data_IF_885230277429
#
_entry.id   IF_885230277429
#
_cell.length_a   1.000
_cell.length_b   1.000
_cell.length_c   1.000
_cell.angle_alpha   90.00
_cell.angle_beta   90.00
_cell.angle_gamma   90.00
#
_symmetry.space_group_name_H-M   'P 1'
#
loop_
_entity.id
_entity.type
_entity.pdbx_description
1 polymer ?
#
# COMPACT_ATOMS: atom_id res chain seq x y z
N UNK A 1 -20.07 15.48 15.23
CA UNK A 1 -18.55 16.05 14.87
C UNK A 1 -18.96 17.19 13.91
N UNK A 2 -18.06 17.88 13.83
CA UNK A 2 -17.46 19.33 12.77
C UNK A 2 -16.77 19.03 12.38
N UNK A 3 -16.89 19.60 10.82
CA UNK A 3 -15.60 19.44 10.06
C UNK A 3 -14.62 20.61 10.07
N UNK A 4 -12.86 20.50 9.90
CA UNK A 4 -12.15 21.49 10.60
C UNK A 4 -11.57 21.76 8.78
N UNK A 5 -11.30 23.43 8.48
CA UNK A 5 -10.12 23.41 7.11
C UNK A 5 -8.85 22.72 7.96
N UNK A 6 -8.03 22.26 7.19
CA UNK A 6 -6.98 21.69 6.97
C UNK A 6 -5.89 21.90 6.30
N UNK A 7 -4.73 22.35 6.72
CA UNK A 7 -3.76 22.08 5.21
C UNK A 7 -2.70 20.43 5.10
N UNK A 8 -2.81 20.85 3.98
CA UNK A 8 -2.54 18.68 4.00
C UNK A 8 -1.00 19.03 2.97
N UNK A 9 -0.30 20.25 2.75
CA UNK A 9 1.00 20.45 2.55
C UNK A 9 2.21 19.65 2.69
N UNK A 10 2.48 19.33 4.45
CA UNK A 10 2.83 18.33 4.63
C UNK A 10 2.37 16.68 4.54
N UNK A 11 1.23 16.57 4.57
CA UNK A 11 0.24 15.33 4.39
C UNK A 11 0.67 14.52 3.06
N UNK A 12 1.42 15.46 2.68
CA UNK A 12 1.30 14.20 1.20
C UNK A 12 3.27 14.48 0.14
N UNK A 13 3.69 13.46 -0.23
CA UNK A 13 5.16 12.82 -0.22
C UNK A 13 5.66 14.35 -1.40
N UNK A 14 4.47 14.79 -2.06
CA UNK A 14 5.33 15.70 -2.53
C UNK A 14 4.89 17.19 -2.17
N UNK A 15 4.93 17.48 -0.88
CA UNK A 15 4.85 18.51 -0.73
C UNK A 15 3.86 19.76 -1.53
N UNK A 16 3.28 19.17 -2.13
CA UNK A 16 2.61 20.52 -2.99
C UNK A 16 1.35 21.02 -1.68
N UNK A 17 1.71 22.14 -2.01
CA UNK A 17 0.41 23.46 -1.28
C UNK A 17 -1.01 22.73 -1.79
N UNK A 18 -1.36 22.42 -0.36
CA UNK A 18 -3.23 21.60 -0.35
C UNK A 18 -3.40 22.52 0.91
N UNK A 19 -5.07 22.11 0.62
CA UNK A 19 -5.82 22.44 1.84
C UNK A 19 -7.27 21.80 1.56
N UNK A 20 -7.87 21.31 2.11
CA UNK A 20 -9.21 20.79 2.59
C UNK A 20 -10.24 21.49 3.30
N UNK A 21 -11.04 22.06 2.96
CA UNK A 21 -12.43 22.51 3.24
C UNK A 21 -13.18 22.25 4.92
N UNK A 22 -13.42 20.46 4.07
CA UNK A 22 -14.01 19.87 5.04
C UNK A 22 -12.82 19.20 5.66
N UNK A 23 -12.21 18.41 6.43
CA UNK A 23 -11.89 17.51 6.77
C UNK A 23 -11.84 16.66 8.35
N UNK A 24 -12.00 15.49 8.04
CA UNK A 24 -12.02 14.67 9.55
C UNK A 24 -11.58 13.76 9.93
N UNK A 25 -11.25 13.50 10.77
CA UNK A 25 -10.48 11.97 11.56
C UNK A 25 -11.72 11.57 11.71
N UNK A 26 -12.11 9.92 11.22
CA UNK A 26 -12.57 8.84 11.48
C UNK A 26 -11.90 8.06 12.52
N UNK A 27 -12.16 7.39 13.72
CA UNK A 27 -11.63 6.12 14.51
C UNK A 27 -13.26 4.97 14.16
N UNK A 28 -13.98 5.52 14.29
CA UNK A 28 -15.64 4.49 14.29
C UNK A 28 -16.01 4.13 12.88
N UNK A 29 -17.11 2.98 12.93
CA UNK A 29 -18.19 3.17 12.00
C UNK A 29 -19.15 4.37 12.13
N UNK A 30 -19.34 4.28 12.75
CA UNK A 30 -20.61 5.78 13.96
C UNK A 30 -20.03 6.89 13.51
N UNK A 31 -18.67 7.23 13.22
CA UNK A 31 -17.88 8.66 12.57
C UNK A 31 -18.26 8.28 11.35
N UNK A 32 -17.63 7.33 10.41
CA UNK A 32 -18.25 7.50 8.96
C UNK A 32 -19.57 7.57 8.85
N UNK A 33 -20.76 7.10 9.82
CA UNK A 33 -22.02 7.39 9.47
C UNK A 33 -22.72 8.75 9.07
N UNK A 34 -21.88 9.44 10.71
CA UNK A 34 -21.84 10.91 10.61
C UNK A 34 -21.63 11.43 9.97
N UNK A 35 -20.00 11.37 9.41
CA UNK A 35 -19.37 11.80 7.72
C UNK A 35 -19.87 11.76 6.91
N UNK A 36 -20.66 10.94 6.41
CA UNK A 36 -21.73 10.38 5.00
C UNK A 36 -23.05 11.38 5.41
N UNK A 37 -23.22 11.30 6.47
CA UNK A 37 -24.40 12.28 6.35
C UNK A 37 -24.47 13.46 6.50
N UNK A 38 -23.16 14.04 6.90
CA UNK A 38 -22.92 15.44 6.54
C UNK A 38 -22.33 15.56 5.05
N UNK A 39 -21.80 14.97 4.19
CA UNK A 39 -21.18 14.71 2.78
C UNK A 39 -22.50 14.84 2.11
N UNK A 40 -23.81 14.09 2.56
CA UNK A 40 -25.00 14.26 1.95
C UNK A 40 -25.62 15.79 1.78
N UNK A 41 -25.87 15.79 2.76
CA UNK A 41 -26.34 17.37 3.10
C UNK A 41 -26.01 18.24 2.41
N UNK A 42 -24.42 18.09 2.91
CA UNK A 42 -23.35 19.65 1.87
C UNK A 42 -23.85 19.43 0.76
N UNK A 43 -24.32 18.17 0.05
CA UNK A 43 -24.29 17.78 -1.27
C UNK A 43 -22.56 17.76 -1.92
N UNK A 44 -21.48 16.56 -1.59
CA UNK A 44 -20.42 16.63 -1.18
C UNK A 44 -20.04 15.09 -1.31
N UNK A 45 -18.99 14.90 -2.16
CA UNK A 45 -18.25 13.80 -2.42
C UNK A 45 -17.19 13.48 -1.17
N UNK A 46 -16.73 12.01 -1.19
CA UNK A 46 -15.82 12.01 0.26
C UNK A 46 -14.73 11.06 0.02
N UNK A 47 -13.56 11.94 -0.10
CA UNK A 47 -12.19 11.32 -0.28
C UNK A 47 -11.22 11.07 0.58
N UNK A 48 -11.01 9.58 0.40
CA UNK A 48 -10.11 9.01 1.08
C UNK A 48 -8.89 9.33 1.23
N UNK A 49 -7.44 9.87 2.04
CA UNK A 49 -6.47 9.97 2.51
C UNK A 49 -5.52 9.45 3.52
N UNK A 50 -4.56 8.28 3.08
CA UNK A 50 -3.53 7.70 3.85
C UNK A 50 -2.89 8.74 4.41
N UNK A 51 -1.37 8.49 4.98
CA UNK A 51 -0.47 9.39 4.76
C UNK A 51 0.26 10.11 3.46
N UNK A 52 -0.61 10.46 2.32
CA UNK A 52 -0.37 11.24 0.94
C UNK A 52 0.75 10.69 0.34
N UNK A 53 1.54 9.52 1.21
CA UNK A 53 3.08 9.21 0.13
C UNK A 53 2.84 8.77 -1.13
N UNK A 54 1.86 8.46 -1.99
CA UNK A 54 1.52 8.11 -3.35
C UNK A 54 0.42 8.93 -3.67
N UNK A 55 -0.08 9.72 -3.36
CA UNK A 55 -1.42 10.86 -4.10
C UNK A 55 -0.24 12.33 -4.44
N UNK A 56 -1.02 12.56 -5.75
CA UNK A 56 -1.59 14.30 -5.77
C UNK A 56 -2.47 14.59 -5.61
N UNK A 57 -2.57 16.05 -4.95
CA UNK A 57 -3.60 16.47 -4.54
C UNK A 57 -3.34 17.85 -5.25
N UNK A 58 -4.75 18.36 -5.50
CA UNK A 58 -5.18 19.33 -5.53
C UNK A 58 -5.04 20.75 -4.68
N UNK A 59 -4.80 21.86 -5.31
CA UNK A 59 -4.47 23.15 -4.27
C UNK A 59 -5.48 23.29 -3.39
N UNK A 60 -6.41 22.86 -3.46
CA UNK A 60 -7.39 23.09 -3.00
C UNK A 60 -9.07 21.71 -3.30
N UNK A 61 -9.05 20.68 -1.72
CA UNK A 61 -10.43 20.03 -1.62
C UNK A 61 -11.57 20.76 -1.78
N UNK A 62 -12.70 21.03 -2.29
CA UNK A 62 -14.24 21.61 -2.07
C UNK A 62 -14.70 20.82 -1.12
N UNK A 63 -14.47 19.33 -1.42
CA UNK A 63 -15.29 17.85 -1.35
C UNK A 63 -14.62 17.63 0.13
N UNK A 64 -15.51 16.35 0.71
CA UNK A 64 -15.00 15.96 2.16
C UNK A 64 -13.71 14.86 2.23
N UNK A 65 -12.82 15.54 2.48
CA UNK A 65 -11.62 14.56 2.63
C UNK A 65 -11.53 14.03 4.50
N UNK A 66 -11.26 12.69 4.65
CA UNK A 66 -11.57 12.15 5.55
C UNK A 66 -9.84 11.11 5.98
N UNK A 67 -9.79 10.84 6.89
CA UNK A 67 -8.39 9.92 7.38
C UNK A 67 -8.78 9.37 8.10
N UNK A 68 -8.39 8.16 8.64
CA UNK A 68 -8.57 7.15 9.49
C UNK A 68 -7.96 7.33 10.99
N UNK A 69 -7.59 7.32 11.98
CA UNK A 69 -7.20 7.08 13.21
C UNK A 69 -6.88 5.68 13.66
N UNK A 70 -7.81 4.76 13.32
CA UNK A 70 -7.90 3.31 14.11
C UNK A 70 -6.47 2.93 13.58
N UNK A 71 -5.46 2.76 14.81
CA UNK A 71 -4.58 2.26 15.64
C UNK A 71 -5.19 1.05 15.59
N UNK A 72 -6.00 0.21 16.02
CA UNK A 72 -5.77 -1.19 16.44
C UNK A 72 -5.26 -2.14 16.12
N UNK A 73 -4.55 -3.24 17.09
CA UNK A 73 -4.33 -4.73 16.89
C UNK A 73 -4.75 -5.45 17.59
N UNK A 74 -5.42 -6.37 16.67
CA UNK A 74 -6.04 -7.90 17.38
C UNK A 74 -5.05 -8.93 16.93
N UNK A 75 -4.97 -9.93 17.93
CA UNK A 75 -4.43 -10.75 17.52
C UNK A 75 -4.54 -12.13 17.66
N UNK A 76 -5.05 -13.15 16.94
CA UNK A 76 -4.87 -14.56 17.22
C UNK A 76 -4.70 -15.72 16.65
N UNK A 77 -4.08 -16.70 17.78
CA UNK A 77 -3.15 -17.67 17.68
C UNK A 77 -3.56 -19.16 17.24
N UNK A 78 -4.30 -19.10 15.79
CA UNK A 78 -5.03 -19.90 14.93
C UNK A 78 -3.63 -21.14 14.43
N UNK A 79 -3.19 -21.55 15.51
CA UNK A 79 -1.98 -22.94 14.99
C UNK A 79 -0.98 -22.53 14.47
N UNK A 80 -0.87 -22.95 13.23
CA UNK A 80 0.74 -23.03 12.78
C UNK A 80 0.80 -21.03 12.19
N UNK A 81 -0.26 -20.50 11.84
CA UNK A 81 -0.56 -19.47 11.22
C UNK A 81 -1.24 -18.46 12.37
N UNK A 82 -0.88 -17.07 12.52
CA UNK A 82 -1.12 -15.87 13.41
C UNK A 82 -2.42 -15.45 12.24
N UNK A 83 -3.53 -14.71 12.78
CA UNK A 83 -4.37 -13.67 12.73
C UNK A 83 -4.44 -12.62 12.69
N UNK A 84 -4.03 -11.72 12.50
CA UNK A 84 -3.67 -10.31 13.02
C UNK A 84 -5.05 -8.94 12.44
N UNK A 85 -5.64 -8.46 13.02
CA UNK A 85 -6.33 -7.65 12.43
C UNK A 85 -5.88 -6.22 12.25
N UNK A 86 -5.24 -5.44 11.96
CA UNK A 86 -4.52 -4.03 12.11
C UNK A 86 -5.63 -3.48 11.46
N UNK A 87 -5.46 -2.11 11.92
CA UNK A 87 -6.74 -0.93 12.23
C UNK A 87 -5.79 0.27 10.89
N UNK A 88 -6.51 0.68 10.04
CA UNK A 88 -6.54 1.17 8.81
C UNK A 88 -5.47 2.59 8.65
N UNK A 89 -5.06 3.05 10.00
CA UNK A 89 -3.92 4.29 10.18
C UNK A 89 -2.86 3.87 10.77
N UNK A 90 -3.14 2.81 10.88
CA UNK A 90 -1.51 1.91 11.59
C UNK A 90 -0.28 1.94 10.85
N UNK A 91 1.10 3.01 10.95
CA UNK A 91 1.99 3.19 9.88
C UNK A 91 2.38 1.59 9.22
N UNK A 92 2.56 1.59 8.04
CA UNK A 92 2.94 0.31 7.41
C UNK A 92 4.26 -0.34 7.64
N UNK A 93 5.08 0.37 8.51
CA UNK A 93 6.44 0.14 8.76
C UNK A 93 6.56 -0.15 10.10
N UNK A 94 5.74 0.38 11.12
CA UNK A 94 5.88 0.17 12.00
C UNK A 94 4.74 -1.16 12.47
N UNK A 95 4.16 -1.78 11.34
CA UNK A 95 3.53 -3.01 11.48
C UNK A 95 4.67 -4.37 11.22
N UNK A 96 5.82 -3.78 10.35
CA UNK A 96 6.73 -4.49 10.13
C UNK A 96 7.64 -4.39 11.18
N UNK A 97 7.34 -3.65 12.23
CA UNK A 97 8.83 -3.76 13.06
C UNK A 97 7.89 -4.67 14.41
N UNK A 98 6.27 -4.44 14.53
CA UNK A 98 5.74 -4.98 15.28
C UNK A 98 5.63 -6.74 14.78
N UNK A 99 5.52 -6.92 13.56
CA UNK A 99 5.34 -8.34 13.38
C UNK A 99 6.55 -9.11 13.81
N UNK A 100 7.94 -8.46 13.41
CA UNK A 100 9.36 -8.88 13.72
C UNK A 100 9.33 -8.77 15.26
N UNK A 101 8.83 -8.01 15.84
CA UNK A 101 8.95 -8.42 17.52
C UNK A 101 8.41 -9.28 18.30
N UNK A 102 7.40 -9.57 17.47
CA UNK A 102 6.34 -10.96 17.95
C UNK A 102 6.91 -12.28 17.24
N UNK A 103 7.65 -12.14 16.40
CA UNK A 103 7.96 -13.48 15.52
C UNK A 103 6.95 -14.07 14.62
N UNK A 104 6.41 -12.79 13.86
CA UNK A 104 5.45 -12.84 13.20
C UNK A 104 6.29 -12.82 11.53
N UNK A 105 6.56 -13.57 10.41
CA UNK A 105 7.02 -13.84 9.45
C UNK A 105 6.06 -13.72 8.27
N UNK A 106 6.79 -12.91 7.02
CA UNK A 106 6.37 -13.35 6.11
C UNK A 106 6.51 -11.82 5.27
N UNK A 107 6.33 -10.41 5.99
CA UNK A 107 6.60 -9.39 5.95
C UNK A 107 7.77 -8.19 5.38
N UNK A 108 8.95 -8.97 5.46
CA UNK A 108 10.13 -8.56 5.58
C UNK A 108 10.67 -8.21 4.37
N UNK A 109 9.65 -8.71 3.39
CA UNK A 109 10.36 -8.25 1.58
C UNK A 109 9.78 -6.47 1.53
N UNK A 110 8.74 -6.67 2.09
CA UNK A 110 7.39 -5.11 1.61
C UNK A 110 8.09 -4.45 2.91
N UNK A 111 9.25 -4.47 3.76
CA UNK A 111 9.83 -3.14 4.47
C UNK A 111 10.17 -1.92 4.22
N UNK A 112 9.80 -1.22 4.36
CA UNK A 112 10.75 0.34 4.00
C UNK A 112 9.45 1.29 3.05
N UNK A 113 8.33 0.48 2.57
CA UNK A 113 6.97 0.91 2.06
C UNK A 113 6.37 2.16 2.94
N UNK A 114 6.58 3.13 2.12
CA UNK A 114 5.62 4.69 3.26
C UNK A 114 4.11 3.97 2.81
N UNK A 115 3.56 4.23 3.98
CA UNK A 115 2.15 4.52 4.07
C UNK A 115 1.63 3.97 5.04
N UNK A 116 0.83 3.91 5.09
CA UNK A 116 -0.73 3.27 6.32
C UNK A 116 -1.09 1.69 5.75
N UNK A 117 -1.65 1.06 6.63
CA UNK A 117 -2.06 -0.08 6.56
C UNK A 117 -3.20 -0.38 5.58
N UNK A 118 -4.37 0.95 6.06
CA UNK A 118 -5.53 0.65 5.28
C UNK A 118 -5.15 0.96 3.66
N UNK A 119 -3.79 1.92 3.55
CA UNK A 119 -3.52 2.30 1.98
C UNK A 119 -3.21 1.07 1.32
N UNK A 120 -2.04 0.11 1.95
CA UNK A 120 -1.80 -0.95 1.11
C UNK A 120 -2.24 -1.82 0.56
N UNK A 121 -3.63 -2.37 0.64
CA UNK A 121 -4.52 -3.30 -0.62
C UNK A 121 -5.02 -2.48 -1.55
N UNK A 122 -4.94 -1.12 -1.48
CA UNK A 122 -5.58 -0.68 -2.56
C UNK A 122 -4.66 -0.76 -3.67
N UNK A 123 -3.27 -0.56 -4.11
CA UNK A 123 -2.55 -1.01 -5.23
C UNK A 123 -1.48 -2.24 -4.86
N UNK A 124 -2.32 -3.14 -4.01
CA UNK A 124 -2.04 -4.06 -3.63
C UNK A 124 -0.57 -4.08 -3.77
N UNK A 125 0.15 -3.06 -2.77
CA UNK A 125 2.08 -3.23 -2.21
C UNK A 125 2.53 -4.34 -2.28
N UNK A 126 3.92 -4.18 -3.60
CA UNK A 126 4.73 -4.73 -3.70
C UNK A 126 5.88 -4.47 -3.95
N UNK A 127 6.99 -5.46 -3.16
CA UNK A 127 8.49 -5.51 -3.50
C UNK A 127 9.07 -6.76 -3.06
N UNK A 128 10.26 -6.54 -4.07
CA UNK A 128 11.63 -7.83 -3.96
C UNK A 128 10.25 -9.04 -3.90
N UNK A 129 9.58 -9.44 -5.03
CA UNK A 129 9.04 -10.49 -5.83
C UNK A 129 7.98 -10.97 -4.33
N UNK A 130 7.48 -9.90 -3.43
CA UNK A 130 6.28 -10.42 -2.59
C UNK A 130 5.29 -9.26 -2.73
N UNK A 131 4.11 -9.48 -2.62
CA UNK A 131 2.68 -8.78 -2.64
C UNK A 131 2.28 -8.98 -1.17
N UNK A 132 1.51 -8.00 -1.17
CA UNK A 132 0.59 -7.56 0.49
C UNK A 132 -0.93 -8.88 -0.01
N UNK A 133 -1.25 -8.90 -0.83
CA UNK A 133 -2.24 -10.12 -1.33
C UNK A 133 -1.90 -11.25 -0.44
N UNK A 134 -0.96 -11.66 -0.86
CA UNK A 134 -0.39 -13.22 0.19
C UNK A 134 -0.71 -13.59 1.42
N UNK A 135 -0.80 -12.41 1.99
CA UNK A 135 -1.16 -12.30 3.43
C UNK A 135 -2.30 -11.66 3.84
N UNK A 136 -2.99 -10.95 3.08
CA UNK A 136 -4.43 -10.66 3.15
C UNK A 136 -5.21 -12.28 3.10
N UNK A 137 -6.03 -11.83 4.24
CA UNK A 137 -7.24 -13.21 4.28
C UNK A 137 -8.35 -12.19 4.68
N UNK A 138 -8.78 -11.12 4.82
CA UNK A 138 -9.89 -9.94 4.48
C UNK A 138 -9.37 -8.98 4.83
N UNK A 139 -10.04 -8.20 4.51
CA UNK A 139 -10.46 -6.56 4.51
C UNK A 139 -11.99 -5.90 4.90
N UNK A 140 -12.07 -5.21 5.60
CA UNK A 140 -12.95 -4.47 6.94
C UNK A 140 -13.39 -3.33 5.91
N UNK A 141 -14.45 -3.19 5.56
CA UNK A 141 -14.87 -1.67 4.81
C UNK A 141 -15.72 -1.02 5.72
N UNK A 142 -16.31 0.25 5.01
CA UNK A 142 -17.33 0.99 5.55
C UNK A 142 -17.65 1.44 3.50
N UNK A 143 -19.22 0.76 3.16
CA UNK A 143 -19.30 0.93 2.65
C UNK A 143 -20.60 2.07 2.26
N UNK A 144 -20.16 3.24 1.37
CA UNK A 144 -20.19 4.67 1.34
C UNK A 144 -22.46 4.28 0.57
N UNK A 145 -22.35 3.52 -0.03
CA UNK A 145 -23.88 3.23 -0.75
C UNK A 145 -24.57 3.04 0.49
N UNK A 146 -24.58 1.71 1.06
CA UNK A 146 -25.04 0.70 1.75
C UNK A 146 -24.73 1.67 3.20
N UNK A 147 -24.03 2.31 3.32
CA UNK A 147 -23.99 2.79 4.67
C UNK A 147 -23.92 1.51 5.70
N UNK A 148 -23.13 0.81 5.52
CA UNK A 148 -23.20 -0.49 6.57
C UNK A 148 -21.33 -1.01 6.49
N UNK A 149 -21.26 -1.41 7.72
CA UNK A 149 -19.58 -1.93 7.28
C UNK A 149 -19.66 -3.22 6.33
N UNK A 150 -18.94 -3.52 5.87
CA UNK A 150 -18.83 -5.09 4.96
C UNK A 150 -17.55 -5.89 5.14
N UNK A 151 -17.21 -7.07 5.31
CA UNK A 151 -15.90 -7.64 4.85
C UNK A 151 -16.16 -8.37 3.43
N UNK A 152 -14.85 -8.29 3.35
CA UNK A 152 -14.56 -8.48 1.71
C UNK A 152 -13.02 -9.84 2.12
N UNK A 153 -13.20 -11.16 1.48
CA UNK A 153 -12.46 -11.83 1.20
C UNK A 153 -11.53 -11.97 0.55
N UNK A 154 -10.32 -11.82 0.50
CA UNK A 154 -9.18 -12.13 -0.52
C UNK A 154 -9.99 -11.92 -1.83
N UNK A 155 -10.66 -13.12 -2.28
CA UNK A 155 -11.34 -13.29 -3.65
C UNK A 155 -11.71 -12.11 -4.00
N UNK A 156 -12.43 -11.76 -3.45
CA UNK A 156 -13.46 -10.26 -3.26
C UNK A 156 -12.82 -9.07 -3.80
N UNK A 157 -11.24 -8.59 -3.07
CA UNK A 157 -10.69 -7.77 -2.94
C UNK A 157 -10.31 -7.76 -4.70
N UNK A 158 -9.77 -8.58 -5.54
CA UNK A 158 -10.24 -8.59 -6.98
C UNK A 158 -8.38 -8.39 -6.88
N UNK A 159 -7.49 -8.68 -6.33
CA UNK A 159 -6.08 -8.25 -6.26
C UNK A 159 -5.36 -8.67 -7.31
N UNK A 160 -4.54 -8.32 -8.22
CA UNK A 160 -3.67 -8.28 -9.51
C UNK A 160 -2.31 -7.31 -9.03
N UNK A 161 -1.71 -7.62 -9.99
CA UNK A 161 -0.16 -6.64 -10.06
C UNK A 161 -0.78 -5.05 -9.89
N UNK A 162 -0.22 -4.66 -9.44
CA UNK A 162 -0.78 -3.12 -8.54
C UNK A 162 -1.89 -2.90 -8.65
N UNK A 163 -3.18 -3.68 -8.72
CA UNK A 163 -4.40 -3.74 -8.55
C UNK A 163 -5.35 -4.40 -7.89
N UNK A 164 -6.33 -3.70 -7.44
CA UNK A 164 -7.04 -4.03 -6.32
C UNK A 164 -8.83 -3.40 -6.59
N UNK A 165 -9.96 -4.03 -6.02
CA UNK A 165 -11.36 -3.48 -6.67
C UNK A 165 -11.29 -1.86 -5.76
N UNK A 166 -10.40 -1.56 -4.74
CA UNK A 166 -10.36 -0.55 -4.73
C UNK A 166 -10.05 0.96 -4.92
N UNK A 167 -9.21 0.52 -6.28
CA UNK A 167 -9.04 1.33 -6.92
C UNK A 167 -10.26 1.59 -8.42
N UNK A 168 -11.12 0.62 -8.09
CA UNK A 168 -12.34 0.54 -9.02
C UNK A 168 -13.55 1.31 -8.29
N UNK A 169 -13.67 1.13 -6.90
CA UNK A 169 -14.83 1.44 -6.45
C UNK A 169 -14.66 3.04 -5.43
N UNK A 170 -14.78 3.91 -5.33
CA UNK A 170 -15.12 5.46 -5.03
C UNK A 170 -15.84 5.12 -3.72
N UNK A 171 -16.40 4.11 -3.53
CA UNK A 171 -18.19 3.96 -2.11
C UNK A 171 -17.02 2.90 -1.37
N UNK A 172 -16.29 2.66 -1.25
CA UNK A 172 -15.29 1.49 -0.59
C UNK A 172 -14.15 2.10 0.59
N UNK A 173 -14.37 2.30 1.89
CA UNK A 173 -13.45 2.97 2.57
C UNK A 173 -12.90 1.82 3.78
N UNK A 174 -11.56 1.58 3.60
CA UNK A 174 -11.20 0.09 4.26
C UNK A 174 -10.65 1.32 5.56
N UNK A 175 -11.27 0.35 6.51
CA UNK A 175 -10.89 0.45 7.85
C UNK A 175 -10.11 -0.35 8.98
N UNK A 176 -9.89 -1.66 8.47
CA UNK A 176 -8.75 -2.67 8.82
C UNK A 176 -8.34 -3.47 8.08
N UNK A 177 -7.25 -4.30 7.94
CA UNK A 177 -7.02 -5.48 7.47
C UNK A 177 -6.60 -6.44 8.67
N UNK A 178 -7.31 -8.03 8.04
CA UNK A 178 -6.88 -9.00 8.22
C UNK A 178 -6.16 -9.50 7.20
N UNK A 179 -4.74 -10.22 8.69
CA UNK A 179 -3.94 -10.82 7.45
C UNK A 179 -3.56 -11.69 8.30
N UNK A 180 -2.76 -13.24 7.34
CA UNK A 180 -2.45 -14.22 8.34
C UNK A 180 -0.87 -14.42 7.79
N UNK A 181 -0.28 -14.52 9.14
CA UNK A 181 1.11 -14.60 9.14
C UNK A 181 1.43 -15.64 9.46
N UNK A 182 2.72 -15.93 9.06
CA UNK A 182 3.75 -17.39 9.49
C UNK A 182 4.62 -17.18 10.80
N UNK A 183 4.71 -18.55 11.90
CA UNK A 183 5.46 -18.88 12.39
C UNK A 183 6.62 -18.88 12.31
N UNK A 184 7.01 -19.08 11.26
CA UNK A 184 8.40 -19.85 10.73
C UNK A 184 9.10 -18.63 9.77
N UNK A 185 9.98 -18.61 9.95
CA UNK A 185 11.04 -17.84 8.82
C UNK A 185 11.22 -18.40 7.82
N UNK A 186 10.53 -17.64 6.36
CA UNK A 186 10.93 -18.78 5.54
C UNK A 186 10.62 -17.51 4.20
N UNK A 187 11.96 -17.10 4.22
CA UNK A 187 11.94 -15.75 3.22
C UNK A 187 11.83 -16.11 1.47
N UNK A 188 11.26 -15.19 0.82
CA UNK A 188 11.31 -15.16 -0.54
C UNK A 188 12.88 -14.39 -0.89
N UNK A 189 14.04 -15.20 -1.36
CA UNK A 189 14.93 -14.72 -1.88
C UNK A 189 15.88 -14.67 -3.42
N UNK A 190 14.36 -14.88 -4.12
CA UNK A 190 14.45 -15.14 -6.00
C UNK A 190 14.55 -13.54 -6.28
N UNK A 191 14.43 -12.45 -5.70
CA UNK A 191 14.52 -11.62 -6.19
C UNK A 191 16.19 -10.79 -6.85
N UNK A 192 16.26 -10.28 -7.40
CA UNK A 192 17.88 -10.24 -8.22
C UNK A 192 18.87 -9.28 -6.47
N UNK A 193 18.14 -8.44 -5.87
CA UNK A 193 18.67 -7.49 -5.15
C UNK A 193 19.15 -8.46 -3.73
N UNK A 194 17.86 -9.57 -3.71
CA UNK A 194 18.27 -10.77 -2.03
C UNK A 194 18.97 -11.42 -2.55
N UNK A 195 18.98 -12.46 -3.69
CA UNK A 195 19.38 -13.70 -4.28
C UNK A 195 20.37 -14.09 -3.55
N UNK A 196 21.60 -13.21 -3.04
CA UNK A 196 23.02 -13.34 -3.24
C UNK A 196 23.05 -13.09 -1.53
N UNK A 197 22.25 -13.04 -0.49
CA UNK A 197 21.71 -12.59 0.52
C UNK A 197 21.47 -14.20 1.31
N UNK A 198 21.83 -14.41 2.56
CA UNK A 198 21.29 -15.48 3.14
C UNK A 198 21.10 -14.76 4.63
N UNK A 199 19.52 -14.91 5.22
CA UNK A 199 19.45 -14.29 7.12
C UNK A 199 18.62 -15.55 7.83
N UNK A 200 19.43 -15.03 9.25
CA UNK A 200 19.17 -16.36 9.65
C UNK A 200 17.96 -15.41 10.58
N UNK A 201 17.16 -14.79 10.29
CA UNK A 201 16.18 -14.15 11.11
C UNK A 201 15.33 -13.16 10.23
N UNK A 202 13.91 -12.44 10.15
CA UNK A 202 13.41 -11.90 9.63
C UNK A 202 14.01 -10.13 9.95
N UNK A 203 14.51 -9.60 11.24
CA UNK A 203 15.15 -8.51 11.30
C UNK A 203 16.19 -8.04 10.48
N UNK A 204 17.15 -9.26 10.01
CA UNK A 204 18.09 -9.01 9.04
C UNK A 204 17.74 -9.42 7.67
N UNK A 205 16.44 -9.38 7.32
CA UNK A 205 16.19 -9.28 6.06
C UNK A 205 15.25 -8.30 5.64
N UNK A 206 14.26 -7.55 7.01
CA UNK A 206 14.06 -5.76 7.08
C UNK A 206 14.98 -4.96 7.07
N UNK A 207 15.66 -5.10 7.78
CA UNK A 207 16.67 -4.11 8.14
C UNK A 207 17.95 -4.24 6.59
N UNK A 208 17.75 -4.98 5.82
CA UNK A 208 18.67 -5.23 4.17
C UNK A 208 17.80 -4.66 3.47
N UNK A 209 16.30 -4.91 3.42
CA UNK A 209 15.11 -4.60 2.71
C UNK A 209 15.15 -2.60 2.43
N UNK A 210 15.18 -2.44 3.90
CA UNK A 210 15.30 -1.09 4.12
C UNK A 210 16.59 -0.36 3.26
N UNK A 211 17.82 -0.62 4.34
CA UNK A 211 18.98 -0.29 3.38
C UNK A 211 19.02 -0.27 1.79
N UNK A 212 18.32 -1.53 1.14
CA UNK A 212 18.67 -1.25 -0.30
C UNK A 212 17.38 -0.45 -1.24
N UNK A 213 16.14 0.05 -0.19
CA UNK A 213 15.56 1.08 -0.72
C UNK A 213 16.11 2.37 -0.28
N UNK A 214 16.27 2.62 1.01
CA UNK A 214 17.15 3.84 0.84
C UNK A 214 18.12 4.42 -0.08
N UNK A 215 19.01 3.75 -0.27
CA UNK A 215 19.33 3.69 -1.36
C UNK A 215 19.32 4.46 -2.92
N UNK A 216 18.20 3.61 -3.31
CA UNK A 216 16.95 3.56 -3.91
C UNK A 216 16.28 4.78 -4.28
N UNK A 217 15.58 4.88 -3.16
CA UNK A 217 14.94 5.90 -3.32
C UNK A 217 14.55 6.90 -1.97
N UNK A 218 14.62 8.11 -2.20
CA UNK A 218 15.21 9.21 -1.46
C UNK A 218 14.12 9.11 -0.53
N UNK A 219 14.69 9.80 0.87
CA UNK A 219 13.19 9.92 2.46
C UNK A 219 12.50 11.25 1.63
N UNK A 220 10.92 10.71 1.51
CA UNK A 220 10.32 11.58 0.81
C UNK A 220 10.02 13.29 2.05
N UNK A 221 10.37 13.43 2.86
CA UNK A 221 10.88 14.53 4.10
C UNK A 221 12.00 15.56 3.55
N UNK A 222 13.16 14.93 2.77
CA UNK A 222 14.31 15.08 2.41
C UNK A 222 13.98 16.03 0.96
N UNK A 223 13.52 14.49 0.07
CA UNK A 223 13.38 14.81 -1.78
C UNK A 223 12.41 14.32 -1.84
N UNK A 224 11.15 15.50 -1.79
CA UNK A 224 9.54 15.74 -2.56
C UNK A 224 9.17 14.46 -3.55
N UNK A 225 8.41 13.39 -3.18
CA UNK A 225 8.85 12.43 -3.63
C UNK A 225 7.27 11.29 -4.30
N UNK A 226 6.85 10.37 -5.08
CA UNK A 226 5.86 9.56 -4.55
C UNK A 226 6.31 7.86 -5.18
N UNK A 227 8.23 8.11 -5.02
CA UNK A 227 8.38 6.34 -4.94
C UNK A 227 8.20 6.40 -6.58
N UNK A 228 8.58 5.22 -6.77
CA UNK A 228 8.54 4.66 -8.57
C UNK A 228 7.22 5.00 -9.13
N UNK A 229 6.70 5.99 -10.02
CA UNK A 229 5.71 6.56 -10.60
C UNK A 229 5.01 5.51 -11.96
N UNK A 230 5.76 4.84 -12.47
CA UNK A 230 5.03 3.89 -13.07
C UNK A 230 5.35 2.65 -12.77
N UNK A 231 3.85 1.79 -13.78
CA UNK A 231 4.33 0.61 -13.47
C UNK A 231 5.32 0.08 -14.07
N UNK A 232 5.76 -0.94 -13.43
CA UNK A 232 6.88 -2.18 -15.18
C UNK A 232 5.19 -2.61 -15.68
N UNK A 233 6.27 -2.43 -17.30
CA UNK A 233 5.19 -2.77 -18.06
C UNK A 233 5.12 -4.52 -18.24
N UNK A 234 4.58 -5.29 -18.37
CA UNK A 234 4.07 -6.34 -18.68
C UNK A 234 4.00 -6.85 -20.32
N UNK A 235 4.67 -7.59 -21.40
CA UNK A 235 4.67 -7.94 -22.69
C UNK A 235 4.55 -9.33 -22.76
N UNK A 236 4.24 -9.96 -23.80
CA UNK A 236 3.90 -11.12 -24.07
C UNK A 236 5.44 -11.79 -24.36
N UNK A 237 5.82 -12.92 -24.01
CA UNK A 237 7.16 -13.84 -24.51
C UNK A 237 7.47 -13.56 -25.61
N UNK A 238 6.36 -14.13 -26.80
CA UNK A 238 7.15 -13.22 -28.31
C UNK A 238 7.23 -12.23 -28.57
N UNK A 239 6.69 -11.23 -28.33
CA UNK A 239 6.74 -9.92 -28.22
C UNK A 239 8.28 -9.64 -27.58
N UNK A 240 8.45 -9.89 -26.36
CA UNK A 240 9.71 -9.84 -25.99
C UNK A 240 11.13 -10.21 -26.79
N UNK A 241 10.72 -11.75 -27.07
CA UNK A 241 11.80 -12.34 -27.92
C UNK A 241 12.06 -11.95 -29.22
N UNK A 242 11.07 -11.67 -30.11
CA UNK A 242 11.02 -10.74 -31.34
C UNK A 242 11.68 -8.92 -31.26
N UNK A 243 11.81 -8.66 -30.01
CA UNK A 243 12.49 -7.14 -30.11
C UNK A 243 13.68 -7.17 -28.92
N UNK A 244 15.01 -7.90 -30.14
CA UNK A 244 16.17 -7.87 -28.84
C UNK A 244 16.70 -6.54 -28.23
N UNK A 245 16.16 -5.32 -28.33
CA UNK A 245 16.86 -3.96 -27.61
C UNK A 245 15.66 -4.17 -25.96
N UNK A 246 14.83 -5.06 -26.16
CA UNK A 246 13.58 -5.37 -24.66
C UNK A 246 15.31 -6.22 -23.93
N UNK A 247 16.00 -7.38 -24.98
CA UNK A 247 16.61 -7.97 -24.18
C UNK A 247 18.08 -7.58 -23.27
N UNK A 248 17.74 -5.93 -23.61
CA UNK A 248 19.15 -5.17 -22.60
C UNK A 248 18.21 -4.34 -21.29
N UNK A 249 17.19 -4.72 -21.47
CA UNK A 249 16.37 -4.16 -19.89
C UNK A 249 16.32 -5.37 -19.11
N UNK A 250 16.38 -5.18 -18.00
CA UNK A 250 16.24 -5.41 -16.89
C UNK A 250 15.07 -6.60 -17.12
N UNK A 251 14.66 -7.80 -16.77
CA UNK A 251 13.02 -8.30 -16.87
C UNK A 251 12.49 -9.40 -16.28
N UNK A 252 11.69 -9.44 -15.68
CA UNK A 252 11.18 -10.22 -14.51
C UNK A 252 10.03 -11.62 -14.95
N UNK A 253 9.75 -12.40 -15.12
CA UNK A 253 9.05 -13.59 -15.62
C UNK A 253 7.09 -13.07 -14.68
N UNK A 254 6.21 -12.95 -15.09
CA UNK A 254 5.40 -13.18 -14.79
C UNK A 254 4.29 -14.39 -14.39
N UNK A 255 3.32 -14.52 -13.59
CA UNK A 255 3.16 -16.00 -13.11
C UNK A 255 1.76 -16.37 -14.23
N UNK A 256 2.04 -15.61 -15.55
CA UNK A 256 1.01 -15.87 -16.48
C UNK A 256 1.59 -16.21 -17.80
N UNK A 257 3.35 -16.59 -17.48
CA UNK A 257 4.10 -16.54 -18.52
C UNK A 257 4.76 -15.47 -19.49
N UNK A 258 3.90 -14.24 -19.31
CA UNK A 258 4.38 -13.01 -19.55
C UNK A 258 5.77 -12.33 -18.93
N UNK A 259 6.82 -11.23 -19.75
CA UNK A 259 8.00 -10.82 -19.40
C UNK A 259 7.35 -9.11 -19.12
N UNK A 260 7.70 -9.10 -17.57
CA UNK A 260 7.47 -7.61 -16.89
C UNK A 260 8.97 -7.04 -17.07
N UNK A 261 8.72 -5.73 -17.40
CA UNK A 261 10.14 -4.62 -17.88
C UNK A 261 10.06 -3.86 -16.80
N UNK A 262 11.52 -3.61 -16.28
CA UNK A 262 11.75 -2.37 -15.54
C UNK A 262 11.60 -1.24 -16.14
N UNK A 263 10.61 -0.37 -15.60
CA UNK A 263 10.27 1.02 -16.37
C UNK A 263 11.35 2.02 -15.53
N UNK A 264 11.64 1.77 -14.54
CA UNK A 264 12.87 2.66 -14.37
C UNK A 264 13.94 2.81 -15.00
N UNK A 265 14.33 1.40 -15.54
CA UNK A 265 15.74 1.57 -16.15
C UNK A 265 15.42 2.05 -17.96
N UNK A 266 14.12 1.96 -18.50
CA UNK A 266 13.32 1.89 -19.28
C UNK A 266 13.63 3.91 -19.23
N UNK A 267 13.49 4.55 -18.37
CA UNK A 267 13.51 5.99 -18.44
C UNK A 267 15.07 6.51 -17.98
N UNK A 268 15.57 5.43 -17.46
CA UNK A 268 17.32 5.72 -17.79
C UNK A 268 17.95 5.81 -18.14
N UNK A 269 17.50 4.55 -19.34
CA UNK A 269 18.78 4.76 -20.62
C UNK A 269 17.53 5.41 -21.88
N UNK A 270 16.77 6.50 -21.55
CA UNK A 270 16.11 7.48 -22.15
C UNK A 270 16.78 8.79 -21.54
N UNK A 271 17.55 8.87 -20.44
CA UNK A 271 18.04 9.77 -19.90
C UNK A 271 17.08 11.03 -19.25
N UNK A 272 15.89 10.35 -18.98
CA UNK A 272 14.80 10.64 -18.45
C UNK A 272 14.85 10.56 -16.49
N UNK A 273 15.51 10.55 -15.95
CA UNK A 273 15.80 10.75 -14.82
C UNK A 273 15.46 12.16 -14.00
#
# INVERSE_FOLDING_TARGET
>A
MSPEAKILTNDNGLHLKSEAKYFFDFNSIDDLKKITDFAKKENKSIQIIGSGTNAIFPEYFSDVVIRSTNNDFTLDDAGDRVSLSVGAAVVWDDLIDFCVNKGLFGLGNLAGIPGTVGAAPVQNIGAYGEEISNFIDHVECFDLDTNNQVRLSKSECKFGYRKSIFQESDNLIIVSVGLSLLKKFEPKLHYQDLKDHSFTDEGELVETVRNIRNKKIPDPKDFPNLGSFFKNPTITKEEYEKNSKLHELKSYDSDNGDIKLSAGEMLDKLGLK
#
